data_IF_763382087243
#
_entry.id   IF_763382087243
#
_cell.length_a   1.000
_cell.length_b   1.000
_cell.length_c   1.000
_cell.angle_alpha   90.00
_cell.angle_beta   90.00
_cell.angle_gamma   90.00
#
_symmetry.space_group_name_H-M   'P 1'
#
loop_
_entity.id
_entity.type
_entity.pdbx_description
1 polymer ?
#
# COMPACT_ATOMS: atom_id res chain seq x y z
N UNK A 1 -18.69 4.54 -2.28
CA UNK A 1 -18.35 2.80 -2.10
C UNK A 1 -16.78 3.21 -1.60
N UNK A 2 -15.91 3.64 -2.57
CA UNK A 2 -14.42 3.83 -0.95
C UNK A 2 -14.56 4.49 -0.04
N UNK A 3 -13.42 4.98 0.67
CA UNK A 3 -12.51 5.27 1.83
C UNK A 3 -12.14 6.73 1.90
N UNK A 4 -12.00 7.37 2.28
CA UNK A 4 -11.36 8.65 2.45
C UNK A 4 -10.26 8.30 3.38
N UNK A 5 -8.93 9.26 3.16
CA UNK A 5 -7.62 9.39 3.89
C UNK A 5 -8.16 9.43 5.66
N UNK A 6 -9.31 10.69 5.37
CA UNK A 6 -10.25 11.52 6.67
C UNK A 6 -11.69 11.33 6.67
N UNK A 7 -11.87 11.36 7.63
CA UNK A 7 -13.89 10.94 7.70
C UNK A 7 -14.52 12.05 7.02
N UNK A 8 -14.44 12.96 6.64
CA UNK A 8 -14.80 13.82 5.91
C UNK A 8 -14.19 14.24 4.35
N UNK A 9 -13.42 13.23 4.10
CA UNK A 9 -12.91 13.57 2.29
C UNK A 9 -13.69 12.64 1.17
N UNK A 10 -13.47 12.94 0.49
CA UNK A 10 -13.98 11.98 -1.20
C UNK A 10 -13.14 10.43 -0.32
N UNK A 11 -13.23 9.89 -1.28
CA UNK A 11 -13.30 8.24 -1.77
C UNK A 11 -11.36 8.33 -2.08
N UNK A 12 -10.71 8.03 -1.78
CA UNK A 12 -9.24 7.71 -1.99
C UNK A 12 -8.59 7.06 -2.06
N UNK A 13 -7.41 6.44 -2.96
CA UNK A 13 -6.80 4.68 -3.75
C UNK A 13 -6.07 4.82 -2.42
N UNK A 14 -5.41 5.49 -1.13
CA UNK A 14 -5.04 5.30 -0.08
C UNK A 14 -6.46 4.56 1.14
N UNK A 15 -7.06 5.63 1.29
CA UNK A 15 -8.43 5.01 2.01
C UNK A 15 -8.97 4.04 1.59
N UNK A 16 -9.09 3.69 0.63
CA UNK A 16 -10.11 2.45 -0.23
C UNK A 16 -9.16 1.28 0.49
N UNK A 17 -8.20 0.99 0.03
CA UNK A 17 -7.12 -0.17 -0.16
C UNK A 17 -6.67 -0.47 1.13
N UNK A 18 -6.57 0.81 2.19
CA UNK A 18 -6.21 0.22 3.34
C UNK A 18 -7.23 -0.14 4.62
N UNK A 19 -8.71 0.43 3.92
CA UNK A 19 -10.11 0.42 4.63
C UNK A 19 -10.36 -1.47 4.31
N UNK A 20 -10.04 -1.78 2.87
CA UNK A 20 -10.40 -2.68 2.78
C UNK A 20 -9.51 -3.80 2.92
N UNK A 21 -8.37 -3.80 2.81
CA UNK A 21 -7.64 -5.10 3.36
C UNK A 21 -7.55 -5.15 4.74
N UNK A 22 -7.77 -4.14 5.94
CA UNK A 22 -8.20 -4.23 7.07
C UNK A 22 -9.70 -4.73 7.56
N UNK A 23 -10.64 -4.49 6.69
CA UNK A 23 -11.87 -5.32 6.51
C UNK A 23 -11.70 -7.11 6.74
N UNK A 24 -10.87 -6.91 5.85
CA UNK A 24 -10.56 -8.98 4.92
C UNK A 24 -9.78 -9.03 6.28
N UNK A 25 -8.69 -8.48 6.66
CA UNK A 25 -7.59 -8.77 7.98
C UNK A 25 -8.41 -9.29 9.29
N UNK A 26 -9.77 -8.62 9.35
CA UNK A 26 -10.46 -8.91 10.45
C UNK A 26 -11.35 -9.68 10.46
N UNK A 27 -11.88 -10.47 9.18
CA UNK A 27 -12.83 -11.42 9.18
C UNK A 27 -13.65 -11.18 8.31
N UNK A 28 -14.13 -10.38 7.69
CA UNK A 28 -15.15 -9.47 6.45
C UNK A 28 -15.17 -10.40 5.62
N UNK A 29 -16.05 -11.29 4.99
CA UNK A 29 -15.91 -11.85 3.23
C UNK A 29 -16.76 -11.01 2.40
N UNK A 30 -16.37 -11.18 1.15
CA UNK A 30 -16.47 -10.31 0.15
C UNK A 30 -17.71 -11.49 -0.28
N UNK A 31 -19.22 -11.31 0.27
CA UNK A 31 -20.43 -11.86 -0.20
C UNK A 31 -21.24 -11.13 -0.69
N UNK A 32 -22.07 -11.82 -1.64
CA UNK A 32 -23.41 -10.37 -2.10
C UNK A 32 -24.21 -9.62 -1.03
N UNK A 33 -24.15 -10.28 0.34
CA UNK A 33 -24.52 -8.85 0.97
C UNK A 33 -24.00 -8.00 1.62
N UNK A 34 -22.34 -8.55 1.74
CA UNK A 34 -21.55 -7.27 2.07
C UNK A 34 -21.81 -6.14 1.32
N UNK A 35 -22.61 -5.32 1.58
CA UNK A 35 -22.76 -4.08 0.14
C UNK A 35 -21.03 -3.25 0.87
N UNK A 36 -20.93 -3.59 1.57
CA UNK A 36 -19.55 -2.13 2.26
C UNK A 36 -18.07 -2.77 1.24
N UNK A 37 -17.67 -4.21 1.32
CA UNK A 37 -16.39 -4.58 0.66
C UNK A 37 -16.94 -4.76 -0.61
N UNK A 38 -18.25 -4.85 -1.18
CA UNK A 38 -18.48 -5.28 -2.69
C UNK A 38 -18.31 -3.72 -3.52
N UNK A 39 -18.79 -2.50 -2.58
CA UNK A 39 -18.84 -1.30 -3.28
C UNK A 39 -17.38 -0.42 -3.18
N UNK A 40 -16.55 -1.00 -1.87
CA UNK A 40 -14.87 -1.30 -1.90
C UNK A 40 -14.41 -1.38 -3.26
N UNK A 41 -14.59 -2.92 -3.67
CA UNK A 41 -13.56 -3.27 -4.54
C UNK A 41 -14.59 -3.19 -5.50
N UNK A 42 -15.26 -2.52 -5.68
CA UNK A 42 -16.01 -1.78 -7.17
C UNK A 42 -15.71 -0.71 -7.36
N UNK A 43 -15.09 0.52 -6.06
CA UNK A 43 -14.31 1.60 -6.49
C UNK A 43 -13.12 1.65 -6.65
N UNK A 44 -12.30 0.62 -6.07
CA UNK A 44 -10.94 0.54 -6.42
C UNK A 44 -10.62 -0.12 -7.61
N UNK A 45 -11.06 -1.22 -8.21
CA UNK A 45 -10.94 -1.80 -9.96
C UNK A 45 -11.18 -0.84 -10.58
N UNK A 46 -12.36 0.54 -10.29
CA UNK A 46 -12.81 1.58 -11.46
C UNK A 46 -11.87 2.35 -11.42
N UNK A 47 -10.68 2.53 -10.63
CA UNK A 47 -9.79 3.91 -10.35
C UNK A 47 -8.54 3.74 -10.57
N UNK A 48 -8.40 1.94 -11.27
CA UNK A 48 -6.83 2.19 -11.34
C UNK A 48 -6.31 0.51 -10.44
N UNK A 49 -6.87 0.54 -9.98
CA UNK A 49 -6.52 -0.92 -9.45
C UNK A 49 -5.47 -1.04 -8.26
N UNK A 50 -5.26 -1.65 -6.93
CA UNK A 50 -4.18 -1.42 -6.10
C UNK A 50 -3.24 -0.57 -6.46
N UNK A 51 -2.92 -0.89 -8.04
CA UNK A 51 -1.27 -1.00 -8.24
C UNK A 51 -1.38 1.09 -8.22
N UNK A 52 -2.29 1.13 -8.71
CA UNK A 52 -2.40 2.63 -8.64
C UNK A 52 -2.59 3.52 -7.36
N UNK A 53 -2.53 3.06 -6.07
CA UNK A 53 -2.47 3.32 -4.64
C UNK A 53 -1.47 4.35 -4.34
N UNK A 54 -1.44 5.48 -3.49
CA UNK A 54 -0.08 6.42 -3.31
C UNK A 54 0.99 5.23 -2.23
N UNK A 55 2.22 5.74 -2.21
CA UNK A 55 3.26 4.64 -1.63
C UNK A 55 3.21 4.31 -0.65
N UNK A 56 2.65 4.65 0.47
CA UNK A 56 2.35 4.59 1.88
C UNK A 56 1.14 3.51 1.66
N UNK A 57 0.38 3.62 0.92
CA UNK A 57 -0.84 2.19 0.74
C UNK A 57 0.78 0.79 0.60
N UNK A 58 0.97 1.26 -1.18
CA UNK A 58 1.71 0.08 -1.79
C UNK A 58 2.77 -0.55 -0.31
N UNK A 59 3.39 0.18 0.49
CA UNK A 59 4.40 -0.46 1.97
C UNK A 59 3.31 -0.90 2.46
N UNK A 60 2.27 -0.43 3.17
CA UNK A 60 1.38 -1.07 3.92
C UNK A 60 0.73 -3.10 3.24
N UNK A 61 0.62 -2.67 2.61
CA UNK A 61 0.11 -3.88 1.62
C UNK A 61 1.13 -4.99 1.25
N UNK A 62 2.31 -4.52 0.63
CA UNK A 62 3.47 -5.07 0.93
C UNK A 62 3.73 -5.79 2.24
N UNK A 63 4.01 -5.25 3.16
CA UNK A 63 3.84 -5.56 4.42
C UNK A 63 2.95 -7.00 4.85
N UNK A 64 1.77 -7.17 4.22
CA UNK A 64 1.01 -8.05 4.30
C UNK A 64 0.88 -8.90 3.22
N UNK A 65 1.78 -8.68 2.44
CA UNK A 65 2.12 -9.55 1.30
C UNK A 65 0.88 -9.71 0.21
N UNK A 66 0.13 -8.37 0.01
CA UNK A 66 -1.08 -8.12 -0.96
C UNK A 66 -0.07 -7.43 -2.48
N UNK A 67 0.94 -7.05 -2.12
CA UNK A 67 1.76 -6.21 -2.88
C UNK A 67 2.75 -6.52 -3.05
N UNK A 68 3.40 -6.38 -4.41
CA UNK A 68 4.85 -6.75 -4.25
C UNK A 68 5.81 -5.71 -4.48
N UNK A 69 7.26 -5.66 -3.46
CA UNK A 69 7.76 -4.78 -2.95
C UNK A 69 8.36 -4.48 -4.54
N UNK A 70 8.48 -4.80 -5.27
CA UNK A 70 9.29 -4.35 -6.36
C UNK A 70 8.49 -3.17 -7.37
N UNK A 71 7.26 -3.32 -6.83
CA UNK A 71 6.49 -1.85 -6.96
C UNK A 71 6.14 -0.84 -6.15
N UNK A 72 7.49 -1.00 -5.35
CA UNK A 72 7.24 0.49 -4.42
C UNK A 72 9.00 1.32 -4.84
N UNK A 73 8.38 2.79 -4.80
CA UNK A 73 9.93 3.43 -5.15
C UNK A 73 10.94 2.80 -3.70
N UNK A 74 12.48 2.75 -3.65
CA UNK A 74 13.09 2.97 -3.19
C UNK A 74 13.17 3.72 -2.12
N UNK A 75 12.94 2.94 -0.47
CA UNK A 75 13.51 3.94 0.36
C UNK A 75 14.96 3.72 0.78
N UNK A 76 15.60 4.23 0.48
CA UNK A 76 17.27 4.18 1.25
C UNK A 76 17.32 4.15 2.27
N UNK A 77 17.54 3.29 2.74
CA UNK A 77 18.17 3.16 4.58
C UNK A 77 19.81 3.60 4.45
N UNK A 78 20.71 3.81 3.42
CA UNK A 78 21.86 4.56 3.22
C UNK A 78 21.86 6.06 3.57
N UNK A 79 21.13 6.19 3.30
CA UNK A 79 20.62 7.88 3.48
C UNK A 79 21.42 8.36 5.47
N UNK A 80 20.84 7.33 5.99
CA UNK A 80 21.29 7.71 7.39
C UNK A 80 22.97 7.34 7.68
N UNK A 81 23.51 6.96 6.59
CA UNK A 81 24.99 6.51 6.92
C UNK A 81 25.53 7.96 6.02
N UNK A 82 24.92 9.24 5.76
CA UNK A 82 25.84 10.35 5.28
C UNK A 82 26.42 10.90 6.28
N UNK A 83 27.45 11.81 6.35
CA UNK A 83 27.70 13.02 6.50
C UNK A 83 26.60 13.46 7.45
N UNK A 84 26.43 14.27 8.57
CA UNK A 84 25.36 15.05 8.91
C UNK A 84 25.04 16.32 8.30
N UNK A 85 26.28 17.26 8.03
CA UNK A 85 25.79 18.15 7.11
C UNK A 85 25.63 17.86 5.57
N UNK A 86 24.97 17.36 4.90
CA UNK A 86 24.37 16.99 3.56
C UNK A 86 23.39 17.55 3.44
N UNK A 87 22.65 18.17 2.82
CA UNK A 87 21.47 18.50 3.11
C UNK A 87 20.10 17.31 2.46
N UNK A 88 20.83 16.44 1.66
CA UNK A 88 20.01 15.03 2.09
C UNK A 88 19.88 14.66 3.04
N UNK A 89 20.63 14.52 4.23
CA UNK A 89 21.02 13.71 5.14
C UNK A 89 19.53 13.60 6.06
N UNK A 90 19.03 12.47 6.70
CA UNK A 90 17.90 12.32 7.15
C UNK A 90 17.00 12.80 8.53
N UNK A 91 18.25 13.47 9.08
CA UNK A 91 18.58 13.97 10.15
C UNK A 91 18.15 15.44 10.00
N UNK A 92 18.23 16.09 9.25
CA UNK A 92 17.80 17.44 8.91
C UNK A 92 16.76 17.43 8.03
N UNK A 93 15.78 16.35 8.10
CA UNK A 93 14.23 16.31 7.87
C UNK A 93 13.50 16.36 9.14
N UNK A 94 11.94 17.15 8.73
CA UNK A 94 10.77 17.31 9.50
C UNK A 94 10.85 16.11 10.81
N UNK A 95 10.91 16.06 12.38
CA UNK A 95 10.56 15.20 12.84
C UNK A 95 9.65 14.04 12.40
N UNK A 96 8.54 14.33 11.94
CA UNK A 96 8.02 13.62 11.83
C UNK A 96 7.90 12.95 10.65
N UNK A 97 8.31 13.40 9.95
CA UNK A 97 9.00 12.49 8.63
C UNK A 97 10.29 11.64 8.97
N UNK A 98 11.11 11.34 9.46
CA UNK A 98 12.65 11.12 9.88
C UNK A 98 11.76 9.90 10.88
N UNK A 99 10.63 10.05 11.56
CA UNK A 99 9.96 9.14 12.73
C UNK A 99 9.52 7.67 11.97
N UNK A 100 8.77 8.17 10.80
CA UNK A 100 8.00 7.32 9.69
C UNK A 100 8.99 6.68 9.14
N UNK A 101 9.75 7.36 8.42
CA UNK A 101 10.86 6.65 6.94
C UNK A 101 11.45 6.20 7.57
N UNK A 102 12.08 6.30 8.89
CA UNK A 102 13.53 5.33 9.45
C UNK A 102 13.00 3.65 9.60
N UNK A 103 12.25 3.28 10.51
CA UNK A 103 11.56 1.66 10.29
C UNK A 103 10.82 1.53 9.06
N UNK A 104 10.29 1.86 7.89
CA UNK A 104 9.80 1.96 6.55
C UNK A 104 10.73 1.45 5.66
N UNK A 105 11.91 2.24 6.12
CA UNK A 105 13.24 1.79 5.42
C UNK A 105 13.97 0.60 5.84
N UNK A 106 13.97 0.23 7.23
CA UNK A 106 14.50 -1.35 7.59
C UNK A 106 13.69 -2.35 6.88
N UNK A 107 12.05 -2.03 7.29
CA UNK A 107 10.90 -2.67 6.37
C UNK A 107 11.55 -3.10 4.31
N UNK A 108 11.47 -2.10 4.10
CA UNK A 108 11.59 -2.03 2.60
C UNK A 108 13.13 -2.95 2.82
N UNK A 109 14.34 -2.56 3.19
CA UNK A 109 15.44 -3.38 3.17
C UNK A 109 15.50 -4.68 3.04
N UNK A 110 14.63 -4.89 4.53
CA UNK A 110 14.04 -6.63 4.65
C UNK A 110 13.30 -7.22 3.61
N UNK A 111 12.53 -6.56 2.80
CA UNK A 111 11.62 -6.75 1.69
C UNK A 111 10.54 -7.88 2.76
N UNK A 112 10.39 -7.27 4.31
CA UNK A 112 9.27 -8.13 4.86
C UNK A 112 8.38 -8.36 4.77
N UNK A 113 7.88 -9.52 4.73
CA UNK A 113 6.26 -9.85 4.31
C UNK A 113 5.80 -10.75 5.49
N UNK A 114 4.10 -10.30 5.89
CA UNK A 114 3.82 -11.54 6.84
C UNK A 114 3.78 -12.92 6.19
N UNK A 115 2.96 -13.60 7.34
CA UNK A 115 2.38 -14.74 6.74
C UNK A 115 1.27 -14.78 5.63
N UNK A 116 1.84 -15.89 4.78
CA UNK A 116 0.34 -15.42 3.30
C UNK A 116 -0.42 -16.68 3.93
N UNK A 117 -1.63 -16.08 4.27
CA UNK A 117 -3.00 -16.39 4.67
C UNK A 117 -3.67 -16.92 3.35
N UNK A 118 -4.67 -17.90 3.23
CA UNK A 118 -5.58 -18.11 2.12
C UNK A 118 -6.20 -16.23 1.76
N UNK A 119 -6.38 -15.36 3.24
CA UNK A 119 -7.52 -14.17 2.99
C UNK A 119 -6.00 -13.36 2.43
N UNK A 120 -4.64 -13.44 2.22
CA UNK A 120 -4.28 -12.79 1.91
C UNK A 120 -4.44 -13.21 -0.13
N UNK A 121 -3.79 -14.46 0.03
CA UNK A 121 -4.33 -14.76 -1.40
C UNK A 121 -5.76 -14.67 -2.39
N UNK A 122 -6.89 -14.50 -1.82
CA UNK A 122 -7.75 -13.83 -2.07
C UNK A 122 -7.98 -12.40 -2.58
N UNK A 123 -7.13 -11.90 -1.25
CA UNK A 123 -6.94 -10.56 -1.42
C UNK A 123 -6.50 -9.67 -3.15
N UNK A 124 -5.19 -10.91 -2.99
CA UNK A 124 -4.55 -10.20 -4.09
C UNK A 124 -5.19 -10.75 -6.17
N UNK A 125 -6.60 -11.77 -5.46
CA UNK A 125 -7.49 -11.79 -7.11
C UNK A 125 -8.78 -10.61 -6.68
N UNK A 126 -8.47 -10.22 -5.46
CA UNK A 126 -10.05 -8.99 -5.46
C UNK A 126 -9.68 -7.53 -6.02
N UNK A 127 -7.96 -7.09 -5.62
CA UNK A 127 -7.63 -5.91 -5.66
C UNK A 127 -7.18 -5.36 -6.88
N UNK A 128 -7.20 -6.54 -8.14
CA UNK A 128 -6.17 -6.51 -9.21
C UNK A 128 -7.58 -6.71 -10.22
N UNK A 129 -6.83 -6.07 -11.53
CA UNK A 129 -7.71 -6.03 -12.77
C UNK A 129 -7.01 -7.12 -13.57
N UNK A 130 -6.05 -7.31 -13.43
CA UNK A 130 -4.84 -8.62 -13.91
C UNK A 130 -4.85 -9.36 -12.58
N UNK A 131 -4.33 -10.67 -13.25
CA UNK A 131 -3.99 -11.46 -12.35
C UNK A 131 -2.61 -11.53 -11.95
N UNK A 132 -2.39 -11.91 -10.63
CA UNK A 132 -1.45 -10.76 -9.87
C UNK A 132 -0.52 -11.65 -10.18
N UNK A 133 -0.06 -12.84 -10.37
CA UNK A 133 1.94 -12.98 -11.21
C UNK A 133 1.97 -12.31 -12.56
N UNK A 134 0.97 -11.30 -13.26
CA UNK A 134 1.24 -10.70 -14.48
C UNK A 134 1.43 -9.38 -14.21
N UNK A 135 1.00 -8.90 -13.13
CA UNK A 135 1.33 -7.34 -12.66
C UNK A 135 2.57 -7.52 -12.72
N UNK A 136 2.59 -6.07 -13.83
CA UNK A 136 4.15 -5.11 -13.94
C UNK A 136 4.05 -3.97 -12.82
N UNK A 137 4.84 -4.38 -12.09
CA UNK A 137 5.09 -3.81 -10.85
C UNK A 137 6.33 -2.86 -10.83
N UNK A 138 7.05 -3.09 -11.84
CA UNK A 138 7.77 -1.85 -12.45
C UNK A 138 7.17 -0.73 -12.69
N UNK A 139 6.35 -1.05 -13.68
CA UNK A 139 4.91 -0.07 -14.33
C UNK A 139 4.66 0.65 -12.78
N UNK A 140 3.96 0.06 -12.11
CA UNK A 140 3.40 0.19 -11.31
C UNK A 140 4.19 1.50 -9.83
N UNK A 141 5.30 1.25 -9.63
CA UNK A 141 5.70 2.40 -8.56
C UNK A 141 5.63 3.19 -8.99
N UNK A 142 5.25 4.05 -10.55
CA UNK A 142 4.97 5.68 -10.97
C UNK A 142 3.80 5.69 -10.72
N UNK A 143 2.89 4.44 -10.64
CA UNK A 143 1.38 4.25 -10.82
C UNK A 143 0.90 5.21 -9.43
N UNK A 144 -0.21 6.01 -9.74
CA UNK A 144 -0.73 6.87 -8.72
C UNK A 144 -1.73 7.69 -9.05
N UNK A 145 -3.31 6.77 -8.76
CA UNK A 145 -4.51 7.78 -9.27
C UNK A 145 -4.42 9.32 -8.71
N UNK A 146 -4.88 10.35 -9.69
CA UNK A 146 -4.52 11.34 -9.34
C UNK A 146 -6.13 12.07 -8.56
#
# INVERSE_FOLDING_TARGET
GGWSTHTLGPSTMFGSCVNYATLRLLGEVLEEDNDALSKGRAWILSHGSATAAPQWAKIYLSVIGVYDWSGNNPIIPELWMLPHFLPIHPGRFWCFCRMVYMPMSYIYAKRFVGPITPTILAMRDELYDVPYNKINWNSARSSCCK
#
